data_IF_886157011935
#
_entry.id   IF_886157011935
#
_cell.length_a   1.000
_cell.length_b   1.000
_cell.length_c   1.000
_cell.angle_alpha   90.00
_cell.angle_beta   90.00
_cell.angle_gamma   90.00
#
_symmetry.space_group_name_H-M   'P 1'
#
loop_
_entity.id
_entity.type
_entity.pdbx_description
1 polymer ?
#
# COMPACT_ATOMS: atom_id res chain seq x y z
N UNK A 1 27.56 1.26 4.36
CA UNK A 1 26.47 1.74 3.44
C UNK A 1 25.28 1.31 3.13
N UNK A 2 24.14 1.64 3.79
CA UNK A 2 22.74 0.80 4.01
C UNK A 2 22.09 1.63 2.62
N UNK A 3 22.27 0.11 1.76
CA UNK A 3 21.44 0.66 0.85
C UNK A 3 20.00 0.86 0.96
N UNK A 4 19.68 2.42 0.58
CA UNK A 4 17.66 2.24 0.59
C UNK A 4 17.19 1.65 0.02
N UNK A 5 17.02 0.47 -0.25
CA UNK A 5 16.16 -0.31 -1.12
C UNK A 5 15.37 -0.07 -0.65
N UNK A 6 14.19 0.38 -1.25
CA UNK A 6 12.71 1.03 -1.57
C UNK A 6 11.85 -0.34 -2.05
N UNK A 7 11.10 -0.51 -1.85
CA UNK A 7 9.87 -1.66 -2.33
C UNK A 7 9.23 -0.62 -3.02
N UNK A 8 8.73 -0.81 -4.13
CA UNK A 8 7.47 -0.58 -5.30
C UNK A 8 6.45 -1.20 -4.52
N UNK A 9 5.20 -0.02 -4.35
CA UNK A 9 3.78 -0.65 -3.90
C UNK A 9 2.80 0.02 -4.66
N UNK A 10 1.27 -0.42 -5.04
CA UNK A 10 0.11 0.22 -5.46
C UNK A 10 -0.66 0.69 -4.58
N UNK A 11 -0.90 1.66 -3.85
CA UNK A 11 -1.36 2.13 -2.97
C UNK A 11 -2.90 1.69 -2.72
N UNK A 12 -3.84 1.99 -4.01
CA UNK A 12 -5.36 1.36 -4.09
C UNK A 12 -5.38 -0.09 -3.93
N UNK A 13 -4.53 -1.10 -4.49
CA UNK A 13 -4.60 -2.98 -4.13
C UNK A 13 -4.57 -2.60 -2.47
N UNK A 14 -3.45 -2.25 -2.08
CA UNK A 14 -3.36 -2.17 -0.66
C UNK A 14 -4.87 -1.84 0.24
N UNK A 15 -5.63 -0.89 -0.29
CA UNK A 15 -6.79 0.11 0.30
C UNK A 15 -7.80 -1.19 0.04
N UNK A 16 -8.16 -1.49 -1.05
CA UNK A 16 -8.58 -2.90 -1.48
C UNK A 16 -9.06 -3.92 -0.69
N UNK A 17 -7.26 -4.38 -0.65
CA UNK A 17 -7.32 -5.48 -0.13
C UNK A 17 -7.34 -5.27 1.50
N UNK A 18 -7.27 -4.28 2.35
CA UNK A 18 -7.52 -4.12 3.42
C UNK A 18 -8.78 -4.24 3.82
N UNK A 19 -9.70 -3.04 3.16
CA UNK A 19 -11.60 -3.27 3.24
C UNK A 19 -12.13 -4.58 3.46
N UNK A 20 -11.41 -5.43 1.94
CA UNK A 20 -11.82 -6.79 2.05
C UNK A 20 -11.45 -7.91 3.03
N UNK A 21 -10.56 -7.38 3.82
CA UNK A 21 -9.90 -8.15 5.11
C UNK A 21 -10.62 -7.52 6.38
N UNK A 22 -11.41 -6.43 6.23
CA UNK A 22 -12.24 -6.14 7.35
C UNK A 22 -11.41 -4.86 8.36
N UNK A 23 -10.18 -4.91 7.96
CA UNK A 23 -8.87 -4.56 8.44
C UNK A 23 -9.28 -2.64 8.70
N UNK A 24 -9.12 -2.11 9.83
CA UNK A 24 -9.10 -0.77 9.68
C UNK A 24 -7.87 -0.09 9.51
N UNK A 25 -7.59 1.37 8.67
CA UNK A 25 -6.41 1.93 8.31
C UNK A 25 -5.77 2.17 9.46
N UNK A 26 -6.34 2.33 11.16
CA UNK A 26 -5.59 2.77 12.46
C UNK A 26 -4.92 1.44 12.57
N UNK A 27 -5.88 0.21 12.77
CA UNK A 27 -5.40 -0.98 13.26
C UNK A 27 -3.75 -1.42 11.86
N UNK A 28 -4.38 -1.73 10.63
CA UNK A 28 -3.40 -1.86 9.99
C UNK A 28 -1.72 -0.91 10.44
N UNK A 29 -2.16 0.29 10.76
CA UNK A 29 -0.69 1.34 11.01
C UNK A 29 -0.28 0.75 12.31
N UNK A 30 -1.14 0.53 13.46
CA UNK A 30 -0.68 -0.63 14.41
C UNK A 30 0.03 -1.53 14.28
N UNK A 31 0.38 -2.35 13.34
CA UNK A 31 0.01 -3.50 13.17
C UNK A 31 1.64 -3.58 12.31
N UNK A 32 1.71 -2.65 11.78
CA UNK A 32 2.98 -2.61 11.14
C UNK A 32 3.74 -1.39 11.38
N UNK A 33 3.49 -1.01 12.52
CA UNK A 33 4.64 0.40 13.17
C UNK A 33 4.61 1.53 12.72
N UNK A 34 3.68 2.36 12.14
CA UNK A 34 4.14 3.23 11.55
C UNK A 34 2.44 4.21 11.91
N UNK A 35 3.08 5.29 11.43
CA UNK A 35 1.52 6.33 11.72
C UNK A 35 0.49 6.53 10.75
N UNK A 36 -1.04 6.42 11.48
CA UNK A 36 -1.95 6.61 10.45
C UNK A 36 -1.83 7.45 9.32
N UNK A 37 -1.38 8.21 9.30
CA UNK A 37 -1.39 9.05 8.33
C UNK A 37 -0.53 8.65 6.85
N UNK A 38 1.01 7.87 7.69
CA UNK A 38 1.20 7.27 6.86
C UNK A 38 0.68 6.41 5.93
N UNK A 39 0.04 5.23 6.54
CA UNK A 39 -1.13 4.23 6.06
C UNK A 39 -1.78 5.01 4.38
N UNK A 40 -2.58 6.11 5.67
CA UNK A 40 -3.46 6.69 4.18
C UNK A 40 -2.97 7.33 3.61
N UNK A 41 -1.63 7.76 3.36
CA UNK A 41 -0.84 8.15 2.28
C UNK A 41 -0.56 7.23 1.04
N UNK A 42 0.16 6.13 1.87
CA UNK A 42 0.19 4.86 0.77
C UNK A 42 -1.09 4.40 0.29
N UNK A 43 -2.00 4.45 0.46
CA UNK A 43 -3.19 4.30 0.25
C UNK A 43 -3.52 4.84 -1.29
N UNK A 44 -3.63 6.38 -0.57
CA UNK A 44 -4.14 7.41 -1.92
C UNK A 44 -3.03 7.91 -2.72
N UNK A 45 -1.77 6.61 -3.27
CA UNK A 45 -1.25 6.80 -4.17
C UNK A 45 -0.20 7.87 -4.42
N UNK A 46 -0.26 8.61 -2.57
CA UNK A 46 1.01 9.48 -2.85
C UNK A 46 1.96 9.23 -1.95
N UNK A 47 2.22 7.99 -1.51
CA UNK A 47 3.60 7.22 -1.69
C UNK A 47 3.65 6.21 -2.17
N UNK A 48 4.57 5.67 -3.26
CA UNK A 48 4.34 4.55 -4.37
C UNK A 48 5.78 3.55 -3.99
N UNK A 49 6.38 3.68 -2.89
CA UNK A 49 7.58 3.42 -2.73
C UNK A 49 7.32 3.55 -1.27
N UNK A 50 7.54 1.99 -0.34
CA UNK A 50 8.31 2.00 1.04
C UNK A 50 9.37 1.58 1.42
N UNK A 51 9.94 1.22 2.61
CA UNK A 51 10.84 0.06 2.83
C UNK A 51 10.60 -1.09 3.12
N UNK A 52 11.37 -2.07 2.83
CA UNK A 52 11.23 -3.50 3.15
C UNK A 52 10.40 -3.93 4.04
N UNK A 53 10.78 -3.27 5.94
CA UNK A 53 10.05 -3.36 6.80
C UNK A 53 8.43 -3.65 6.62
N UNK A 54 8.07 -1.93 6.13
CA UNK A 54 6.85 -1.49 6.00
C UNK A 54 6.05 -2.41 4.90
N UNK A 55 6.81 -3.29 3.95
CA UNK A 55 6.12 -3.64 3.14
C UNK A 55 5.84 -5.10 3.41
N UNK A 56 6.98 -5.72 4.37
CA UNK A 56 6.73 -7.54 4.89
C UNK A 56 5.27 -6.94 6.13
N UNK A 57 5.77 -6.29 6.69
CA UNK A 57 4.71 -5.64 7.85
C UNK A 57 3.00 -5.57 6.88
N UNK A 58 2.80 -4.92 5.79
CA UNK A 58 1.86 -4.85 5.27
C UNK A 58 1.48 -6.33 4.66
N UNK A 59 2.15 -7.39 4.29
CA UNK A 59 2.18 -8.29 3.53
C UNK A 59 1.24 -9.01 4.64
N UNK A 60 2.04 -9.36 6.28
CA UNK A 60 2.00 -9.94 6.92
C UNK A 60 0.62 -9.47 7.65
N UNK A 61 0.18 -8.45 8.25
CA UNK A 61 -1.04 -7.52 8.45
C UNK A 61 -2.67 -8.10 7.55
N UNK A 62 -2.06 -8.12 6.43
CA UNK A 62 -3.03 -8.41 5.44
C UNK A 62 -3.41 -10.09 5.09
N UNK A 63 -2.42 -10.43 5.50
CA UNK A 63 -2.46 -11.86 5.33
C UNK A 63 -1.78 -12.21 3.69
N UNK A 64 -1.48 -11.45 3.00
CA UNK A 64 -1.24 -11.67 1.73
C UNK A 64 0.20 -12.98 0.96
N UNK A 65 -0.66 -13.84 0.53
CA UNK A 65 0.31 -14.82 0.12
C UNK A 65 1.12 -14.57 -1.01
N UNK A 66 -0.11 -14.12 -2.04
CA UNK A 66 0.40 -13.89 -3.29
C UNK A 66 1.10 -11.93 -3.75
N UNK A 67 2.44 -11.80 -2.89
CA UNK A 67 2.92 -10.48 -3.13
C UNK A 67 2.58 -9.68 -4.08
N UNK A 68 2.35 -10.16 -5.45
CA UNK A 68 1.90 -9.57 -6.67
C UNK A 68 0.69 -8.87 -6.41
N UNK A 69 -0.23 -8.85 -5.71
CA UNK A 69 -1.38 -8.60 -5.31
C UNK A 69 -1.24 -7.15 -5.07
N UNK A 70 -0.53 -6.84 -4.48
CA UNK A 70 0.26 -5.40 -3.76
C UNK A 70 0.54 -4.05 -4.95
N UNK A 71 0.80 -4.92 -6.14
CA UNK A 71 1.18 -4.01 -6.72
C UNK A 71 -0.02 -4.23 -7.98
N UNK A 72 -0.41 -4.88 -7.73
CA UNK A 72 -1.87 -4.86 -8.73
C UNK A 72 -2.71 -3.11 -9.25
N UNK A 73 -3.17 -2.97 -10.13
CA UNK A 73 -4.35 -1.43 -10.53
C UNK A 73 -5.62 -2.71 -10.04
N UNK A 74 -5.91 -2.29 -9.02
CA UNK A 74 -7.54 -2.82 -8.55
C UNK A 74 -8.79 -1.56 -9.90
N UNK A 75 -7.99 -1.04 -9.91
CA UNK A 75 -9.30 0.36 -10.99
C UNK A 75 -8.56 0.49 -12.33
N UNK A 76 -7.93 -0.58 -12.63
CA UNK A 76 -7.41 -0.86 -14.20
C UNK A 76 -7.14 0.90 -14.98
N UNK A 77 -6.49 0.72 -15.61
CA UNK A 77 -5.69 1.55 -16.71
C UNK A 77 -6.15 2.78 -17.02
N UNK A 78 -7.80 2.80 -17.48
CA UNK A 78 -8.62 4.59 -17.01
C UNK A 78 -8.61 5.08 -16.08
N UNK A 79 -8.58 4.49 -14.90
CA UNK A 79 -8.58 5.42 -13.87
C UNK A 79 -7.37 5.59 -13.66
N UNK A 80 -6.06 5.36 -13.57
CA UNK A 80 -4.92 6.10 -13.45
C UNK A 80 -4.65 7.35 -14.54
N UNK A 81 -5.32 6.95 -15.40
CA UNK A 81 -5.00 8.26 -16.76
C UNK A 81 -5.73 9.68 -16.38
N UNK A 82 -7.15 9.28 -15.79
CA UNK A 82 -8.06 10.59 -14.80
C UNK A 82 -7.29 11.27 -13.94
N UNK A 83 -6.40 10.11 -13.13
CA UNK A 83 -6.00 10.23 -12.15
C UNK A 83 -4.72 11.63 -12.28
N UNK A 84 -4.23 11.18 -13.30
CA UNK A 84 -2.65 11.98 -13.45
C UNK A 84 -2.80 12.84 -14.13
N UNK A 85 -4.37 13.18 -15.11
CA UNK A 85 -4.41 14.23 -15.79
C UNK A 85 -5.10 15.36 -14.87
N UNK A 86 -5.37 15.26 -13.35
CA UNK A 86 -6.19 15.84 -12.73
C UNK A 86 -4.86 16.66 -11.63
N UNK A 87 -3.61 16.20 -11.96
CA UNK A 87 -2.45 16.21 -11.20
C UNK A 87 -1.59 17.31 -11.50
#
# INVERSE_FOLDING_TARGET
MSSRTTIAIHGPAIREIRKRSGVGVAQLAVEVGVQRAYIAKIELGHSRRVSPAVFEGIVAALSIDDRRAILANPYGAAADLRAAEAA
#
